data_IF_459825825663
#
_entry.id   IF_459825825663
#
_cell.length_a   1.000
_cell.length_b   1.000
_cell.length_c   1.000
_cell.angle_alpha   90.00
_cell.angle_beta   90.00
_cell.angle_gamma   90.00
#
_symmetry.space_group_name_H-M   'P 1'
#
loop_
_entity.id
_entity.type
_entity.pdbx_description
1 polymer ?
#
# COMPACT_ATOMS: atom_id res chain seq x y z
N UNK A 1 -14.12 -33.54 -94.93
CA UNK A 1 -13.53 -32.45 -94.76
C UNK A 1 -14.48 -31.49 -93.88
N UNK A 2 -15.54 -31.89 -94.27
CA UNK A 2 -16.63 -30.81 -93.48
C UNK A 2 -17.02 -31.20 -91.96
N UNK A 3 -16.43 -32.40 -91.43
CA UNK A 3 -17.32 -32.60 -89.80
C UNK A 3 -15.97 -31.71 -89.03
N UNK A 4 -14.68 -32.13 -89.68
CA UNK A 4 -13.45 -31.21 -88.78
C UNK A 4 -13.87 -30.19 -88.38
N UNK A 5 -13.89 -29.04 -90.02
CA UNK A 5 -14.75 -27.58 -89.52
C UNK A 5 -15.87 -27.52 -88.39
N UNK A 6 -16.35 -28.60 -88.74
CA UNK A 6 -18.34 -28.42 -87.81
C UNK A 6 -17.93 -28.59 -86.33
N UNK A 7 -16.73 -29.56 -86.28
CA UNK A 7 -16.21 -29.73 -84.78
C UNK A 7 -15.05 -29.11 -84.45
N UNK A 8 -14.39 -28.02 -84.82
CA UNK A 8 -13.45 -27.28 -84.51
C UNK A 8 -14.56 -25.98 -84.35
N UNK A 9 -15.54 -25.51 -85.23
CA UNK A 9 -16.39 -24.24 -84.88
C UNK A 9 -17.59 -24.17 -83.65
N UNK A 10 -17.81 -25.95 -83.50
CA UNK A 10 -18.28 -26.03 -81.86
C UNK A 10 -17.00 -26.16 -80.71
N UNK A 11 -15.97 -26.54 -81.22
CA UNK A 11 -15.06 -26.12 -79.88
C UNK A 11 -14.23 -24.57 -80.04
N UNK A 12 -14.93 -23.91 -80.40
CA UNK A 12 -14.54 -22.22 -80.75
C UNK A 12 -15.49 -21.44 -79.96
N UNK A 13 -16.76 -21.67 -80.33
CA UNK A 13 -18.03 -21.47 -79.51
C UNK A 13 -17.93 -21.80 -77.80
N UNK A 14 -17.82 -23.79 -77.61
CA UNK A 14 -17.42 -23.55 -76.46
C UNK A 14 -16.58 -23.45 -75.23
N UNK A 15 -15.07 -22.62 -76.28
CA UNK A 15 -14.24 -21.61 -75.35
C UNK A 15 -14.74 -20.61 -75.41
N UNK A 16 -15.20 -20.00 -76.06
CA UNK A 16 -16.54 -18.97 -75.88
C UNK A 16 -16.98 -18.86 -74.66
N UNK A 17 -17.95 -19.46 -74.64
CA UNK A 17 -18.72 -19.95 -73.25
C UNK A 17 -18.16 -20.05 -72.62
N UNK A 18 -17.27 -20.67 -72.33
CA UNK A 18 -15.99 -20.81 -71.19
C UNK A 18 -15.49 -19.76 -70.54
N UNK A 19 -14.73 -18.42 -71.73
CA UNK A 19 -14.40 -16.99 -71.45
C UNK A 19 -15.35 -16.44 -70.53
N UNK A 20 -16.57 -16.23 -71.24
CA UNK A 20 -17.84 -15.21 -70.60
C UNK A 20 -17.92 -15.71 -69.38
N UNK A 21 -18.10 -17.16 -69.41
CA UNK A 21 -18.16 -17.69 -67.71
C UNK A 21 -17.50 -17.65 -66.79
N UNK A 22 -15.93 -17.12 -67.53
CA UNK A 22 -15.01 -16.53 -66.36
C UNK A 22 -14.94 -15.37 -65.97
N UNK A 23 -15.22 -14.42 -66.94
CA UNK A 23 -15.34 -13.00 -67.02
C UNK A 23 -16.14 -12.49 -65.74
N UNK A 24 -17.58 -13.55 -66.19
CA UNK A 24 -18.55 -13.31 -65.03
C UNK A 24 -17.99 -13.60 -64.33
N UNK A 25 -17.73 -14.79 -63.63
CA UNK A 25 -16.96 -15.39 -62.50
C UNK A 25 -15.84 -14.34 -61.64
N UNK A 26 -14.97 -13.75 -62.79
CA UNK A 26 -14.37 -12.41 -61.87
C UNK A 26 -14.88 -11.41 -61.88
N UNK A 27 -15.90 -10.86 -62.35
CA UNK A 27 -16.70 -10.18 -62.03
C UNK A 27 -17.54 -9.87 -60.91
N UNK A 28 -17.43 -11.25 -60.78
CA UNK A 28 -18.69 -11.37 -59.24
C UNK A 28 -17.83 -11.39 -58.07
N UNK A 29 -16.08 -11.57 -58.49
CA UNK A 29 -15.29 -11.81 -56.92
C UNK A 29 -14.89 -10.46 -56.72
N UNK A 30 -14.46 -9.58 -58.12
CA UNK A 30 -14.15 -8.50 -57.84
C UNK A 30 -15.34 -7.39 -56.77
N UNK A 31 -16.64 -7.78 -57.38
CA UNK A 31 -17.54 -6.75 -56.52
C UNK A 31 -17.80 -7.42 -55.37
N UNK A 32 -17.60 -8.42 -54.93
CA UNK A 32 -17.46 -8.85 -53.49
C UNK A 32 -16.24 -8.46 -52.52
N UNK A 33 -15.12 -8.50 -53.04
CA UNK A 33 -13.58 -7.97 -52.40
C UNK A 33 -14.05 -6.38 -52.57
N UNK A 34 -14.50 -5.47 -53.60
CA UNK A 34 -14.75 -4.46 -53.03
C UNK A 34 -15.41 -3.98 -51.86
N UNK A 35 -17.41 -4.60 -52.13
CA UNK A 35 -18.05 -4.62 -50.92
C UNK A 35 -17.56 -5.28 -49.48
N UNK A 36 -16.52 -6.02 -49.49
CA UNK A 36 -16.11 -7.02 -48.14
C UNK A 36 -15.04 -5.39 -47.58
N UNK A 37 -14.00 -4.77 -48.28
CA UNK A 37 -13.30 -3.96 -48.51
C UNK A 37 -14.00 -2.67 -47.69
N UNK A 38 -15.18 -1.95 -48.46
CA UNK A 38 -15.55 -0.93 -47.95
C UNK A 38 -16.59 -1.24 -46.80
N UNK A 39 -17.00 -2.87 -46.32
CA UNK A 39 -17.59 -2.68 -44.62
C UNK A 39 -16.75 -3.29 -43.92
N UNK A 40 -15.55 -4.16 -44.45
CA UNK A 40 -14.64 -4.33 -43.26
C UNK A 40 -13.58 -3.18 -42.77
N UNK A 41 -12.94 -2.18 -43.76
CA UNK A 41 -11.83 -1.31 -43.81
C UNK A 41 -12.37 -0.15 -42.08
N UNK A 42 -13.50 -0.23 -42.69
CA UNK A 42 -13.82 0.78 -41.18
C UNK A 42 -13.97 0.31 -40.19
N UNK A 43 -14.69 -0.86 -40.11
CA UNK A 43 -14.23 -1.94 -38.49
C UNK A 43 -13.13 -1.98 -38.09
N UNK A 44 -12.43 -2.10 -39.17
CA UNK A 44 -10.60 -2.59 -38.24
C UNK A 44 -10.15 -0.97 -37.72
N UNK A 45 -10.58 0.16 -38.75
CA UNK A 45 -10.23 1.71 -38.00
C UNK A 45 -11.19 1.79 -36.34
N UNK A 46 -12.52 1.60 -36.53
CA UNK A 46 -13.22 1.78 -35.49
C UNK A 46 -12.54 1.09 -34.16
N UNK A 47 -12.47 -0.34 -34.42
CA UNK A 47 -11.94 -1.25 -33.35
C UNK A 47 -10.66 -0.96 -32.97
N UNK A 48 -9.58 -0.83 -33.85
CA UNK A 48 -8.27 0.16 -33.55
C UNK A 48 -8.16 1.44 -32.71
N UNK A 49 -9.28 2.18 -32.85
CA UNK A 49 -9.53 3.16 -32.07
C UNK A 49 -10.22 2.59 -30.67
N UNK A 50 -11.38 2.13 -30.37
CA UNK A 50 -11.79 1.23 -29.38
C UNK A 50 -10.19 0.90 -28.51
N UNK A 51 -9.90 0.02 -29.03
CA UNK A 51 -8.53 -0.28 -28.23
C UNK A 51 -7.75 0.12 -27.73
N UNK A 52 -7.69 1.58 -28.28
CA UNK A 52 -6.55 2.08 -27.33
C UNK A 52 -7.45 3.41 -26.49
N UNK A 53 -8.35 3.59 -26.38
CA UNK A 53 -9.68 4.27 -25.82
C UNK A 53 -9.19 2.95 -24.59
N UNK A 54 -9.47 1.83 -24.68
CA UNK A 54 -9.35 0.88 -23.85
C UNK A 54 -8.27 0.57 -22.95
N UNK A 55 -7.04 0.67 -23.73
CA UNK A 55 -6.26 1.09 -23.06
C UNK A 55 -5.74 2.14 -22.54
N UNK A 56 -5.83 3.51 -22.50
CA UNK A 56 -6.15 4.74 -22.33
C UNK A 56 -6.97 4.69 -20.72
N UNK A 57 -8.52 3.72 -20.41
CA UNK A 57 -9.16 3.89 -19.46
C UNK A 57 -8.15 2.88 -18.91
N UNK A 58 -7.86 1.47 -19.00
CA UNK A 58 -6.85 0.44 -17.79
C UNK A 58 -5.75 1.38 -17.37
N UNK A 59 -5.33 2.13 -18.13
CA UNK A 59 -4.33 3.24 -17.21
C UNK A 59 -4.75 4.35 -16.33
N UNK A 60 -5.96 4.63 -16.84
CA UNK A 60 -6.42 5.52 -15.87
C UNK A 60 -7.02 4.82 -14.42
N UNK A 61 -7.69 3.62 -14.48
CA UNK A 61 -8.37 3.14 -13.40
C UNK A 61 -6.91 2.75 -13.20
N UNK A 62 -5.79 2.27 -13.16
CA UNK A 62 -4.42 1.94 -12.32
C UNK A 62 -4.39 3.43 -11.72
N UNK A 63 -4.21 4.24 -12.53
CA UNK A 63 -4.25 5.67 -11.37
C UNK A 63 -4.61 6.38 -10.44
N UNK A 64 -6.33 5.86 -10.54
CA UNK A 64 -7.06 6.24 -10.06
C UNK A 64 -6.90 5.41 -8.60
N UNK A 65 -7.08 3.67 -9.16
CA UNK A 65 -6.39 3.17 -7.58
C UNK A 65 -5.45 3.13 -6.51
N UNK A 66 -4.30 3.68 -7.48
CA UNK A 66 -2.98 4.28 -7.20
C UNK A 66 -3.10 5.38 -5.74
N UNK A 67 -4.25 6.42 -6.37
CA UNK A 67 -4.43 7.56 -5.69
C UNK A 67 -5.38 7.27 -4.79
N UNK A 68 -6.38 6.32 -4.54
CA UNK A 68 -7.08 5.81 -3.37
C UNK A 68 -6.05 5.50 -2.46
N UNK A 69 -5.39 4.11 -2.92
CA UNK A 69 -4.31 3.84 -1.77
C UNK A 69 -3.51 4.64 -1.11
N UNK A 70 -2.98 5.87 -1.90
CA UNK A 70 -2.19 6.88 -1.17
C UNK A 70 -3.09 8.06 -0.50
N UNK A 71 -4.30 8.38 -0.74
CA UNK A 71 -4.98 8.75 0.41
C UNK A 71 -5.82 8.10 1.62
N UNK A 72 -5.83 6.83 1.38
CA UNK A 72 -5.99 5.89 2.76
C UNK A 72 -4.62 5.93 3.72
N UNK A 73 -3.66 5.54 2.89
CA UNK A 73 -2.26 5.41 3.95
C UNK A 73 -1.85 7.17 4.71
N UNK A 74 -2.43 8.31 3.50
CA UNK A 74 -2.53 9.49 4.24
C UNK A 74 -3.59 9.97 5.79
N UNK A 75 -4.63 9.12 5.24
CA UNK A 75 -5.46 9.51 6.63
C UNK A 75 -5.38 8.37 7.51
N UNK A 76 -4.71 7.25 7.24
CA UNK A 76 -4.11 6.46 8.60
C UNK A 76 -2.86 7.47 9.30
N UNK A 77 -2.09 7.84 8.15
CA UNK A 77 -0.97 8.72 9.12
C UNK A 77 -1.81 9.98 10.21
N UNK A 78 -2.68 10.24 9.57
CA UNK A 78 -3.26 11.24 10.61
C UNK A 78 -3.95 11.43 11.10
N UNK A 79 -4.06 10.36 11.29
CA UNK A 79 -5.19 9.61 12.34
C UNK A 79 -4.39 9.54 13.89
N UNK A 80 -3.24 8.82 13.06
CA UNK A 80 -2.17 8.26 14.33
C UNK A 80 -1.19 9.57 14.79
N UNK A 81 -0.97 10.29 13.83
CA UNK A 81 -0.91 11.80 14.30
C UNK A 81 -1.41 12.85 15.35
N UNK A 82 -2.91 12.72 14.83
CA UNK A 82 -3.74 13.11 16.03
C UNK A 82 -3.87 12.39 17.05
N UNK A 83 -3.80 11.15 17.38
CA UNK A 83 -3.67 11.12 18.54
C UNK A 83 -2.66 10.70 19.21
N UNK A 84 -1.50 10.70 18.64
CA UNK A 84 0.10 11.11 19.21
C UNK A 84 -0.15 12.58 19.90
N UNK A 85 -0.41 13.40 19.17
CA UNK A 85 -0.61 15.02 19.66
C UNK A 85 -1.25 15.33 20.54
N UNK A 86 -2.68 14.81 20.26
CA UNK A 86 -3.62 14.54 21.95
C UNK A 86 -3.05 13.86 23.21
N UNK A 87 -2.26 12.83 22.99
CA UNK A 87 -1.18 12.34 24.26
C UNK A 87 -0.35 12.72 24.32
N UNK A 88 0.68 13.34 23.27
CA UNK A 88 1.79 13.67 23.79
C UNK A 88 2.19 15.22 22.97
N UNK A 89 1.91 15.77 24.31
CA UNK A 89 2.38 17.49 24.02
C UNK A 89 3.37 17.57 23.75
N UNK A 90 3.29 18.07 22.50
CA UNK A 90 4.27 19.17 21.94
C UNK A 90 5.09 18.03 20.91
N UNK A 91 4.40 16.93 20.47
CA UNK A 91 5.20 15.96 19.78
C UNK A 91 6.13 15.75 18.09
N UNK A 92 5.74 17.61 18.00
CA UNK A 92 6.70 18.18 16.89
C UNK A 92 8.04 18.80 17.51
N UNK A 93 8.28 18.96 18.65
CA UNK A 93 9.28 19.75 19.10
C UNK A 93 10.50 19.20 19.98
N UNK A 94 11.51 19.70 19.60
CA UNK A 94 12.93 19.22 20.25
C UNK A 94 13.02 18.14 21.79
N UNK A 95 13.91 17.67 22.07
CA UNK A 95 14.05 16.75 22.95
C UNK A 95 14.21 17.02 24.84
N UNK A 96 14.12 18.87 24.50
CA UNK A 96 13.90 19.52 25.22
C UNK A 96 12.95 19.55 26.04
N UNK A 97 11.70 19.48 25.47
CA UNK A 97 10.32 19.66 25.49
C UNK A 97 9.62 18.30 26.33
N UNK A 98 10.21 16.67 25.66
CA UNK A 98 9.83 15.88 26.46
C UNK A 98 10.42 15.94 27.74
N UNK A 99 11.62 16.23 27.54
CA UNK A 99 12.20 16.32 29.12
C UNK A 99 11.82 17.13 30.66
N UNK A 100 10.76 17.90 29.91
CA UNK A 100 10.02 18.99 30.65
C UNK A 100 8.85 18.16 31.28
N UNK A 101 7.95 17.15 30.20
CA UNK A 101 7.20 16.39 30.61
C UNK A 101 7.19 15.50 31.32
N UNK A 102 8.61 15.25 31.55
CA UNK A 102 8.96 13.83 32.46
C UNK A 102 9.72 14.38 34.28
N UNK A 103 9.99 15.89 33.68
CA UNK A 103 10.35 16.66 35.23
C UNK A 103 8.78 17.00 36.04
N UNK A 104 7.65 17.25 35.47
CA UNK A 104 6.81 16.79 36.36
C UNK A 104 5.85 15.68 36.31
N UNK A 105 6.76 14.82 35.25
CA UNK A 105 6.13 13.37 35.23
C UNK A 105 7.48 12.40 36.26
N UNK A 106 7.36 12.61 37.24
CA UNK A 106 7.85 11.54 38.18
C UNK A 106 6.90 10.18 38.36
N UNK A 107 7.04 9.44 38.24
CA UNK A 107 6.83 8.37 38.15
C UNK A 107 6.20 7.55 39.86
N UNK A 108 6.91 8.57 40.69
CA UNK A 108 6.76 8.62 42.47
C UNK A 108 4.94 9.26 42.26
N UNK A 109 4.45 10.23 41.63
CA UNK A 109 3.35 11.35 41.57
C UNK A 109 2.26 10.45 40.65
N UNK A 110 2.24 10.37 40.05
CA UNK A 110 1.18 8.99 38.93
C UNK A 110 1.79 7.92 37.86
N UNK A 111 1.63 6.84 38.43
CA UNK A 111 2.45 5.78 37.77
C UNK A 111 1.71 5.80 36.67
N UNK A 112 0.40 5.39 36.74
CA UNK A 112 -0.54 4.99 35.99
C UNK A 112 -0.54 5.50 34.17
N UNK A 113 -0.66 7.14 34.73
CA UNK A 113 -0.12 7.83 33.79
C UNK A 113 1.20 7.84 32.97
N UNK A 114 1.91 7.94 33.70
CA UNK A 114 3.32 7.34 33.08
C UNK A 114 3.20 6.28 32.41
N UNK A 115 2.66 5.02 32.85
CA UNK A 115 3.11 3.63 31.82
C UNK A 115 2.36 4.21 30.85
N UNK A 116 0.97 5.09 30.79
CA UNK A 116 0.13 4.81 29.57
C UNK A 116 1.01 5.84 28.55
N UNK A 117 1.51 6.80 28.68
CA UNK A 117 2.89 7.45 28.31
C UNK A 117 3.83 6.58 27.58
N UNK A 118 4.00 6.06 28.39
CA UNK A 118 5.19 5.11 28.04
C UNK A 118 4.80 3.92 26.93
N UNK A 119 3.66 3.44 26.96
CA UNK A 119 3.05 2.69 26.26
C UNK A 119 2.45 3.48 24.79
N UNK A 120 2.09 4.80 24.97
CA UNK A 120 1.73 5.51 23.79
C UNK A 120 3.01 5.95 22.94
N UNK A 121 4.17 6.16 23.54
CA UNK A 121 5.32 6.62 22.79
C UNK A 121 5.85 5.04 22.29
N UNK A 122 5.89 3.75 22.60
CA UNK A 122 5.67 2.45 22.25
C UNK A 122 5.41 2.07 20.86
N UNK A 123 3.94 2.81 20.55
CA UNK A 123 2.81 2.27 19.96
C UNK A 123 3.06 3.88 18.06
N UNK A 124 3.49 4.73 18.99
CA UNK A 124 4.04 5.67 18.15
C UNK A 124 5.74 5.39 17.64
N UNK A 125 6.30 4.66 17.90
CA UNK A 125 7.78 4.32 17.68
C UNK A 125 7.78 3.27 16.50
N UNK A 126 6.84 2.34 17.06
CA UNK A 126 5.96 0.77 16.14
C UNK A 126 5.48 1.28 15.15
N UNK A 127 4.61 1.90 14.59
CA UNK A 127 3.99 2.81 13.50
C UNK A 127 5.30 3.89 12.51
N UNK A 128 5.81 4.59 13.17
CA UNK A 128 7.20 5.56 12.46
C UNK A 128 7.95 4.66 11.95
N UNK A 129 8.14 3.41 12.62
CA UNK A 129 9.56 2.30 11.96
C UNK A 129 8.68 2.08 10.62
N UNK A 130 7.76 2.17 10.33
CA UNK A 130 8.03 1.70 8.87
C UNK A 130 7.49 2.54 8.15
N UNK A 131 7.95 3.93 8.18
CA UNK A 131 8.18 5.59 7.26
C UNK A 131 9.85 5.85 7.20
N UNK A 132 10.19 5.88 6.35
CA UNK A 132 11.54 6.07 6.53
C UNK A 132 11.62 7.89 6.49
N UNK A 133 10.39 8.66 6.15
CA UNK A 133 10.71 10.12 6.32
C UNK A 133 10.62 10.62 7.44
N UNK A 134 10.34 9.52 8.51
CA UNK A 134 10.54 9.80 10.15
C UNK A 134 11.26 9.68 11.05
N UNK A 135 12.62 9.17 10.27
CA UNK A 135 13.32 8.10 10.73
C UNK A 135 13.90 8.76 11.81
N UNK A 136 14.36 10.19 11.90
CA UNK A 136 15.16 10.63 12.98
C UNK A 136 14.25 10.95 14.31
N UNK A 137 12.72 11.26 14.18
CA UNK A 137 11.75 11.26 14.94
C UNK A 137 11.66 9.91 15.68
N UNK A 138 12.23 9.09 15.47
CA UNK A 138 11.84 7.58 15.93
C UNK A 138 12.63 7.50 16.56
N UNK A 139 14.03 7.95 15.96
CA UNK A 139 15.14 8.00 17.11
C UNK A 139 15.50 8.23 18.16
N UNK A 140 15.08 9.23 17.99
CA UNK A 140 14.86 10.43 19.82
C UNK A 140 13.78 10.45 20.19
N UNK A 141 12.11 9.41 19.19
CA UNK A 141 11.65 8.46 20.98
C UNK A 141 11.79 7.43 21.55
N UNK A 142 13.02 6.98 20.27
CA UNK A 142 13.11 5.51 21.33
C UNK A 142 14.59 5.91 22.68
N UNK A 143 15.24 6.88 21.83
CA UNK A 143 15.90 7.91 23.45
C UNK A 143 15.19 7.73 24.37
N UNK A 144 14.11 8.84 24.28
CA UNK A 144 13.13 8.98 25.67
C UNK A 144 12.77 7.74 25.67
N UNK A 145 12.15 7.24 25.64
CA UNK A 145 11.92 5.50 26.01
C UNK A 145 12.61 4.90 26.71
N UNK A 146 14.09 5.22 26.57
CA UNK A 146 15.12 4.53 27.25
C UNK A 146 15.53 5.47 28.28
N UNK A 147 15.28 6.48 28.08
CA UNK A 147 15.77 7.17 29.50
C UNK A 147 14.55 7.11 30.33
N UNK A 148 12.92 7.23 29.50
CA UNK A 148 12.02 6.97 30.83
C UNK A 148 11.64 5.52 31.55
N UNK A 149 12.53 4.44 30.82
CA UNK A 149 12.91 3.22 31.89
C UNK A 149 13.53 3.04 32.61
N UNK A 150 14.93 4.02 32.30
CA UNK A 150 15.73 4.40 33.29
C UNK A 150 15.38 5.04 34.73
N UNK A 151 14.76 6.22 34.25
CA UNK A 151 13.50 6.78 35.77
C UNK A 151 13.03 6.15 36.22
N UNK A 152 12.07 5.01 35.61
CA UNK A 152 11.33 3.68 36.22
C UNK A 152 12.00 2.77 37.16
N UNK A 153 13.49 2.18 36.46
CA UNK A 153 13.88 2.08 37.31
C UNK A 153 14.95 2.94 38.57
N UNK A 154 14.84 3.55 38.71
CA UNK A 154 15.60 4.40 40.05
C UNK A 154 14.75 4.44 40.96
N UNK A 155 13.06 4.93 40.21
CA UNK A 155 12.02 5.21 41.31
C UNK A 155 11.50 3.78 41.79
N UNK A 156 11.61 2.54 40.89
CA UNK A 156 11.56 1.27 41.58
C UNK A 156 12.83 0.84 42.69
N UNK A 157 13.63 1.32 42.60
CA UNK A 157 15.05 1.32 43.50
C UNK A 157 14.64 1.98 45.12
N UNK A 158 14.26 3.51 44.27
CA UNK A 158 13.87 4.18 45.98
C UNK A 158 12.63 3.63 46.46
N UNK A 159 12.21 3.36 45.75
CA UNK A 159 10.62 2.81 46.35
C UNK A 159 10.93 1.41 47.24
N UNK A 160 11.49 0.06 46.89
CA UNK A 160 12.44 -0.84 47.52
C UNK A 160 12.74 -0.71 48.89
N UNK A 161 14.10 0.49 48.68
CA UNK A 161 15.14 1.18 49.69
C UNK A 161 14.02 1.58 50.78
N UNK A 162 12.98 2.59 50.05
CA UNK A 162 12.48 3.14 51.34
C UNK A 162 11.68 2.40 52.27
N UNK A 163 10.89 1.22 51.55
CA UNK A 163 10.37 0.14 52.13
C UNK A 163 11.02 -1.25 52.89
N UNK A 164 12.19 -1.20 52.69
CA UNK A 164 12.86 -2.11 52.85
C UNK A 164 13.15 -1.59 54.89
N UNK A 165 12.14 -2.90 55.84
CA UNK A 165 12.72 -2.56 57.02
C UNK A 165 14.09 -3.37 57.13
N UNK A 166 14.70 -2.80 57.67
CA UNK A 166 16.06 -3.03 58.51
C UNK A 166 15.44 -4.25 59.36
N UNK A 167 15.58 -5.45 59.17
CA UNK A 167 15.42 -6.02 60.51
C UNK A 167 16.08 -5.84 61.60
N UNK A 168 15.71 -5.59 62.73
CA UNK A 168 16.91 -5.32 63.74
C UNK A 168 17.43 -6.96 64.30
N UNK A 169 18.93 -7.17 64.31
CA UNK A 169 19.64 -8.16 64.80
C UNK A 169 18.58 -8.94 65.84
N UNK A 170 18.19 -8.18 66.82
CA UNK A 170 17.97 -8.44 68.27
C UNK A 170 16.13 -9.28 68.02
N UNK A 171 15.52 -8.28 67.74
CA UNK A 171 14.58 -9.13 67.11
C UNK A 171 14.13 -10.25 66.48
N UNK A 172 15.45 -10.60 65.16
CA UNK A 172 15.22 -11.43 64.86
C UNK A 172 15.72 -12.79 65.73
N UNK A 173 16.84 -12.40 66.45
CA UNK A 173 17.11 -13.50 67.55
C UNK A 173 16.19 -14.14 68.34
N UNK A 174 15.89 -13.32 69.06
CA UNK A 174 14.14 -13.24 70.20
C UNK A 174 13.34 -13.98 69.10
N UNK A 175 12.51 -14.00 68.09
CA UNK A 175 11.82 -14.41 66.74
C UNK A 175 12.14 -15.71 66.94
N UNK A 176 13.52 -15.75 66.88
CA UNK A 176 14.23 -17.81 66.53
C UNK A 176 14.61 -18.16 67.40
N UNK A 177 14.15 -18.01 68.74
CA UNK A 177 14.68 -18.30 70.24
C UNK A 177 12.76 -18.88 70.87
N UNK A 178 11.97 -18.40 70.39
CA UNK A 178 10.63 -18.82 70.72
C UNK A 178 10.28 -19.88 70.15
N UNK A 179 11.11 -21.13 69.40
CA UNK A 179 10.63 -22.39 69.49
C UNK A 179 11.80 -23.36 69.46
N UNK A 180 12.29 -22.99 70.85
CA UNK A 180 12.84 -24.49 71.97
C UNK A 180 12.25 -24.43 73.20
#
# INVERSE_FOLDING_TARGET
EEEWLKNFKANTKKSEQLREAIETITDRFQARLTSLQENVLPMHEVNGRLQIKQKNIQRLIKTIDTTIQFYGRTNELETSIRYLSDRIPNFYVDRFYFFALLEDGNPSHDLESYLENMECLQQAIQFFESHPNYQNQTENMKLNLETGYTVLESEYRSVVQKNTIQADPVVVIESLDDQY
#
